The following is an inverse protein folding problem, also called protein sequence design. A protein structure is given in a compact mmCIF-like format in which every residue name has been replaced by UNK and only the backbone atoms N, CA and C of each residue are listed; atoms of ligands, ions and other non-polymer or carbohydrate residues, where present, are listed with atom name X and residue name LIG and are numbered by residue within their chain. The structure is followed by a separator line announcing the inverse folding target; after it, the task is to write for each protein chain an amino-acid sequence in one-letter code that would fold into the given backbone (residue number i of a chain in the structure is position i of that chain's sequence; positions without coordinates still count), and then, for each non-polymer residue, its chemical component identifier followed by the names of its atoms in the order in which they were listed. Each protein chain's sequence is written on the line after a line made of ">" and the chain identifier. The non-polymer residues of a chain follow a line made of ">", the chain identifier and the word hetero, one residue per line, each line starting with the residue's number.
data_IF_502035842399
#
_entry.id   IF_502035842399
#
_cell.length_a   1.000
_cell.length_b   1.000
_cell.length_c   1.000
_cell.angle_alpha   90.00
_cell.angle_beta   90.00
_cell.angle_gamma   90.00
#
_symmetry.space_group_name_H-M   'P 1'
#
loop_
_entity.id
_entity.type
_entity.pdbx_description
1 polymer ?
#
# COMPACT_ATOMS: atom_id res chain seq x y z
N UNK A 1 46.95 -39.72 7.96
CA UNK A 1 47.41 -38.50 8.42
C UNK A 1 46.75 -37.54 7.61
N UNK A 2 46.44 -36.26 8.28
CA UNK A 2 45.57 -35.68 9.51
C UNK A 2 45.58 -34.75 9.07
N UNK A 3 44.46 -33.44 9.00
CA UNK A 3 43.85 -32.13 9.68
C UNK A 3 44.03 -31.27 8.46
N UNK A 4 43.92 -30.30 8.37
CA UNK A 4 42.76 -29.28 8.57
C UNK A 4 41.27 -28.54 8.01
N UNK A 5 40.87 -28.33 8.31
CA UNK A 5 39.36 -27.71 7.93
C UNK A 5 39.57 -25.81 8.37
N UNK A 6 39.51 -24.79 7.04
CA UNK A 6 38.83 -24.05 7.10
C UNK A 6 38.02 -23.83 5.56
N UNK A 7 36.83 -22.84 5.57
CA UNK A 7 36.10 -22.30 6.02
C UNK A 7 35.30 -21.48 5.35
N UNK A 8 33.72 -20.99 5.77
CA UNK A 8 33.02 -20.32 4.60
C UNK A 8 32.68 -19.15 4.50
N UNK A 9 32.31 -18.44 3.63
CA UNK A 9 31.28 -17.08 3.71
C UNK A 9 30.61 -17.13 2.06
N UNK A 10 29.58 -17.02 2.17
CA UNK A 10 28.55 -15.75 1.12
C UNK A 10 29.07 -14.39 1.10
N UNK A 11 28.76 -13.80 0.43
CA UNK A 11 28.72 -12.08 -0.13
C UNK A 11 28.01 -11.72 -1.34
N UNK A 12 26.83 -11.42 -1.02
CA UNK A 12 26.36 -10.40 -0.98
C UNK A 12 26.62 -9.13 -3.13
N UNK A 13 25.03 -9.44 -3.80
CA UNK A 13 25.26 -8.68 -4.56
C UNK A 13 24.75 -7.56 -5.03
N UNK A 14 24.66 -7.03 -3.55
CA UNK A 14 24.25 -5.37 -3.49
C UNK A 14 25.24 -4.25 -3.50
N UNK A 15 26.69 -4.80 -4.06
CA UNK A 15 27.87 -3.87 -4.25
C UNK A 15 27.87 -3.13 -5.61
N UNK A 16 26.70 -3.53 -6.81
CA UNK A 16 26.81 -2.95 -7.71
C UNK A 16 26.39 -1.75 -8.05
N UNK A 17 25.55 -1.15 -7.45
CA UNK A 17 24.54 -0.09 -7.67
C UNK A 17 25.60 0.90 -7.20
N UNK A 18 26.23 0.80 -5.93
CA UNK A 18 27.14 1.75 -5.61
C UNK A 18 28.20 2.07 -6.38
N UNK A 19 28.99 1.56 -7.32
CA UNK A 19 30.09 1.34 -8.03
C UNK A 19 29.47 1.90 -9.36
N UNK A 20 28.56 1.82 -9.61
CA UNK A 20 27.61 2.52 -10.83
C UNK A 20 27.26 3.62 -10.81
N UNK A 21 26.73 3.86 -9.91
CA UNK A 21 26.63 5.42 -9.54
C UNK A 21 27.96 5.97 -9.62
N UNK A 22 28.74 5.85 -8.75
CA UNK A 22 30.01 6.82 -8.83
C UNK A 22 30.66 6.67 -10.08
N UNK A 23 30.93 5.39 -10.65
CA UNK A 23 30.98 5.40 -12.41
C UNK A 23 30.14 6.33 -13.21
N UNK A 24 29.19 6.50 -13.31
CA UNK A 24 28.46 7.55 -14.04
C UNK A 24 28.70 8.80 -13.46
N UNK A 25 29.13 9.42 -12.42
CA UNK A 25 29.39 10.40 -11.59
C UNK A 25 30.89 11.25 -12.52
N UNK A 26 31.67 10.41 -12.24
CA UNK A 26 33.16 10.02 -13.02
C UNK A 26 33.38 10.51 -14.50
N UNK A 27 32.27 9.56 -15.26
CA UNK A 27 32.05 9.77 -17.03
C UNK A 27 31.90 10.91 -16.95
N UNK A 28 30.83 11.77 -16.38
CA UNK A 28 30.07 12.87 -16.88
C UNK A 28 31.62 14.05 -16.09
N UNK A 29 32.15 13.83 -15.14
CA UNK A 29 32.70 15.02 -14.91
C UNK A 29 34.39 15.16 -16.04
N UNK A 30 34.50 13.83 -16.59
CA UNK A 30 35.58 13.65 -17.39
C UNK A 30 35.28 14.35 -19.00
N UNK A 31 34.22 13.60 -19.55
CA UNK A 31 33.38 14.20 -20.79
C UNK A 31 33.21 15.71 -20.80
N UNK A 32 32.83 16.33 -19.34
CA UNK A 32 32.87 17.80 -19.51
C UNK A 32 33.92 18.68 -19.36
N UNK A 33 35.18 18.29 -18.96
CA UNK A 33 36.62 19.01 -19.02
C UNK A 33 36.96 18.58 -20.23
N UNK A 34 36.86 17.49 -20.82
CA UNK A 34 37.36 17.50 -22.22
C UNK A 34 36.21 18.13 -23.04
N UNK A 35 35.03 18.54 -22.64
CA UNK A 35 34.29 19.93 -23.86
C UNK A 35 34.46 21.14 -23.35
N UNK A 36 35.24 21.55 -21.65
CA UNK A 36 35.83 22.66 -21.72
C UNK A 36 37.04 23.04 -22.27
N UNK A 37 37.89 22.09 -23.04
CA UNK A 37 39.35 22.05 -23.27
C UNK A 37 38.82 22.12 -24.48
N UNK A 38 38.06 21.77 -25.48
CA UNK A 38 38.13 21.51 -26.58
C UNK A 38 37.44 22.83 -27.60
N UNK A 39 36.69 23.78 -26.14
CA UNK A 39 35.92 24.66 -27.08
C UNK A 39 36.20 26.03 -27.01
N UNK A 40 36.75 26.78 -27.92
CA UNK A 40 37.91 28.00 -28.39
C UNK A 40 36.63 28.93 -28.49
N UNK A 41 35.38 28.91 -28.10
CA UNK A 41 34.77 30.36 -27.57
C UNK A 41 34.29 30.41 -26.32
N UNK A 42 34.64 31.80 -25.64
CA UNK A 42 35.08 32.16 -23.96
C UNK A 42 33.70 32.50 -23.66
N UNK A 43 32.46 32.79 -24.83
CA UNK A 43 31.63 33.03 -24.16
C UNK A 43 30.48 31.53 -23.78
N UNK A 44 31.17 30.76 -24.70
CA UNK A 44 30.10 29.18 -23.88
C UNK A 44 30.84 28.42 -22.58
N UNK A 45 32.75 28.91 -22.63
CA UNK A 45 33.31 28.56 -21.38
C UNK A 45 32.97 29.13 -19.97
N UNK A 46 32.27 30.51 -20.30
CA UNK A 46 31.78 30.87 -19.23
C UNK A 46 30.67 30.67 -18.54
N UNK A 47 29.54 30.25 -19.99
CA UNK A 47 28.02 29.72 -19.61
C UNK A 47 28.37 28.35 -18.58
N UNK A 48 29.24 27.64 -19.03
CA UNK A 48 29.44 26.35 -18.51
C UNK A 48 29.79 26.37 -17.29
N UNK A 49 30.52 27.19 -17.09
CA UNK A 49 31.33 27.64 -15.76
C UNK A 49 30.20 27.99 -14.81
N UNK A 50 29.34 28.49 -15.23
CA UNK A 50 28.18 29.44 -14.32
C UNK A 50 27.47 28.30 -13.97
N UNK A 51 26.94 26.72 -14.80
CA UNK A 51 26.75 25.93 -14.72
C UNK A 51 26.78 25.23 -13.44
N UNK A 52 28.36 24.65 -13.80
CA UNK A 52 29.09 23.80 -12.90
C UNK A 52 28.60 24.18 -11.65
N UNK A 53 28.94 25.55 -11.61
CA UNK A 53 29.01 26.23 -10.15
C UNK A 53 27.61 25.83 -9.40
N UNK A 54 26.20 26.76 -10.07
CA UNK A 54 25.34 26.50 -9.90
C UNK A 54 25.04 25.04 -9.08
N UNK A 55 25.28 23.96 -9.89
CA UNK A 55 25.13 22.62 -9.71
C UNK A 55 25.82 22.16 -8.15
N UNK A 56 26.70 22.40 -7.92
CA UNK A 56 27.88 22.67 -6.78
C UNK A 56 27.08 22.88 -6.05
N UNK A 57 26.54 24.01 -5.82
CA UNK A 57 25.47 24.93 -4.76
C UNK A 57 24.38 23.98 -4.31
N UNK A 58 23.83 23.68 -5.50
CA UNK A 58 22.21 22.94 -5.49
C UNK A 58 22.91 21.30 -4.16
N UNK A 59 23.88 20.75 -5.20
CA UNK A 59 24.15 19.70 -4.66
C UNK A 59 24.60 20.03 -3.04
N UNK A 60 25.64 21.08 -2.57
CA UNK A 60 25.93 20.91 -1.30
C UNK A 60 24.21 21.55 -0.63
N UNK A 61 23.45 22.65 -1.05
CA UNK A 61 22.43 23.12 -0.35
C UNK A 61 21.57 21.28 0.25
N UNK A 62 21.48 20.74 -1.04
CA UNK A 62 20.90 19.61 -0.58
C UNK A 62 21.58 18.27 -0.08
N UNK A 63 22.58 18.52 0.43
CA UNK A 63 23.62 17.87 1.37
C UNK A 63 23.36 18.19 2.58
N UNK A 64 23.44 19.66 2.75
CA UNK A 64 23.26 20.55 4.02
C UNK A 64 21.69 20.08 4.67
N UNK A 65 20.70 19.96 4.00
CA UNK A 65 19.35 20.06 4.19
C UNK A 65 19.26 18.08 4.81
N UNK A 66 19.84 17.48 4.17
CA UNK A 66 19.74 16.21 4.56
C UNK A 66 20.20 15.46 5.56
N UNK A 67 21.34 16.54 5.95
CA UNK A 67 21.96 16.10 6.90
C UNK A 67 21.60 17.05 8.28
N UNK A 68 20.64 17.95 8.02
CA UNK A 68 19.75 18.66 8.81
C UNK A 68 18.60 18.31 9.14
N UNK A 69 17.82 17.31 8.01
CA UNK A 69 16.92 16.19 8.54
C UNK A 69 17.35 15.39 9.69
N UNK A 70 18.61 14.55 8.93
CA UNK A 70 19.32 13.46 9.86
C UNK A 70 18.79 13.92 11.50
N UNK A 71 19.77 15.44 11.55
CA UNK A 71 19.73 15.65 13.14
C UNK A 71 18.69 16.71 13.45
N UNK A 72 17.48 16.49 13.15
CA UNK A 72 16.25 17.13 13.71
C UNK A 72 14.73 16.15 13.58
N UNK A 73 15.29 14.78 12.90
CA UNK A 73 14.33 13.64 13.37
C UNK A 73 14.44 13.17 14.77
N UNK A 74 13.32 13.40 15.48
CA UNK A 74 13.15 12.99 16.93
C UNK A 74 13.43 11.63 16.66
N UNK A 75 14.11 10.71 17.64
CA UNK A 75 14.49 9.62 17.56
C UNK A 75 12.91 8.07 17.75
N UNK A 76 12.15 8.05 16.29
CA UNK A 76 11.08 7.54 16.26
C UNK A 76 11.41 5.72 16.68
N UNK A 77 10.77 5.23 17.46
CA UNK A 77 11.15 4.20 17.94
C UNK A 77 10.91 3.23 16.41
N UNK A 78 11.68 2.72 16.05
CA UNK A 78 11.92 1.58 14.92
C UNK A 78 11.01 0.40 15.73
N UNK A 79 9.59 0.69 15.73
CA UNK A 79 8.75 -0.57 16.06
C UNK A 79 8.69 -1.54 14.76
N UNK A 80 9.44 -2.55 15.00
CA UNK A 80 9.51 -3.75 14.27
C UNK A 80 8.13 -4.22 13.92
N UNK A 81 7.37 -3.44 12.87
CA UNK A 81 5.94 -3.92 12.49
C UNK A 81 5.85 -5.28 11.86
N UNK A 82 5.21 -6.15 12.94
CA UNK A 82 4.73 -7.58 13.43
C UNK A 82 3.84 -8.02 12.49
N UNK A 83 3.87 -9.01 11.41
CA UNK A 83 3.16 -9.54 10.38
C UNK A 83 2.55 -10.56 11.44
N UNK A 84 1.14 -10.39 11.48
CA UNK A 84 0.39 -11.55 12.14
C UNK A 84 -0.35 -12.34 11.55
N UNK A 85 -0.19 -13.46 11.88
CA UNK A 85 -1.01 -15.01 11.38
C UNK A 85 -2.45 -14.54 10.84
N UNK A 86 -3.07 -13.45 10.02
CA UNK A 86 -4.30 -13.10 9.73
C UNK A 86 -4.21 -12.86 8.26
N UNK A 87 -5.53 -13.17 7.73
CA UNK A 87 -5.38 -12.81 6.18
C UNK A 87 -6.34 -11.61 6.23
N UNK A 88 -6.21 -10.51 4.55
CA UNK A 88 -6.73 -10.06 4.47
C UNK A 88 -7.62 -10.06 3.05
N UNK A 89 -8.81 -9.92 2.75
CA UNK A 89 -9.29 -9.89 1.95
C UNK A 89 -9.70 -8.69 1.62
N UNK A 90 -8.85 -8.60 0.58
CA UNK A 90 -9.26 -6.98 -0.50
C UNK A 90 -10.31 -7.14 -2.11
N UNK A 91 -11.28 -6.64 -1.93
CA UNK A 91 -12.26 -6.49 -3.28
C UNK A 91 -11.35 -6.03 -4.42
N UNK A 92 -11.78 -6.21 -5.10
CA UNK A 92 -11.30 -5.37 -6.33
C UNK A 92 -11.76 -5.76 -8.24
N UNK A 93 -13.29 -6.57 -7.43
CA UNK A 93 -13.93 -7.19 -8.34
C UNK A 93 -14.77 -6.09 -9.74
N UNK A 94 -14.88 -4.70 -8.82
CA UNK A 94 -15.73 -3.82 -9.57
C UNK A 94 -15.46 -3.05 -10.79
N UNK A 95 -16.58 -2.93 -11.56
CA UNK A 95 -16.65 -2.35 -13.07
C UNK A 95 -15.89 -0.26 -12.63
N UNK A 96 -15.64 -0.31 -11.98
CA UNK A 96 -15.39 0.66 -11.34
C UNK A 96 -16.06 2.33 -12.22
N UNK A 97 -16.95 1.78 -12.70
CA UNK A 97 -18.30 2.83 -13.58
C UNK A 97 -18.35 4.17 -13.15
N UNK A 98 -18.37 4.67 -11.97
CA UNK A 98 -18.39 6.22 -11.40
C UNK A 98 -17.36 6.73 -12.40
N UNK A 99 -16.06 5.84 -12.08
CA UNK A 99 -14.54 6.27 -12.36
C UNK A 99 -14.36 6.58 -13.82
N UNK A 100 -15.31 6.10 -14.87
CA UNK A 100 -14.33 6.05 -16.33
C UNK A 100 -13.27 5.41 -16.87
N UNK A 101 -12.59 4.86 -15.55
CA UNK A 101 -11.73 4.46 -16.04
C UNK A 101 -11.55 3.71 -14.88
N UNK A 102 -10.43 2.14 -14.93
CA UNK A 102 -10.74 1.21 -13.88
C UNK A 102 -9.67 1.36 -12.84
N UNK A 103 -10.17 2.38 -11.78
CA UNK A 103 -9.85 2.99 -10.56
C UNK A 103 -8.95 1.67 -10.03
N UNK A 104 -8.62 0.60 -9.88
CA UNK A 104 -8.10 -0.04 -9.67
C UNK A 104 -6.32 -0.17 -9.97
N UNK A 105 -6.37 0.50 -11.48
CA UNK A 105 -5.00 0.30 -12.32
C UNK A 105 -4.46 1.94 -12.31
N UNK A 106 -5.19 3.00 -11.89
CA UNK A 106 -4.86 4.37 -11.81
C UNK A 106 -3.52 4.11 -11.02
N UNK A 107 -2.48 5.42 -11.22
CA UNK A 107 -1.66 5.53 -10.80
C UNK A 107 -1.54 5.71 -9.46
N UNK A 108 -1.03 6.07 -8.60
CA UNK A 108 -1.25 6.38 -7.64
C UNK A 108 -0.06 7.50 -7.22
N UNK A 109 -0.51 8.56 -6.79
CA UNK A 109 0.56 9.43 -6.09
C UNK A 109 0.81 9.96 -4.97
N UNK A 110 1.43 9.39 -4.18
CA UNK A 110 1.86 10.00 -2.98
C UNK A 110 2.74 11.61 -3.15
N UNK A 111 2.19 12.38 -2.33
CA UNK A 111 2.02 13.86 -2.20
C UNK A 111 3.35 14.25 -1.99
N UNK A 112 4.33 13.72 -1.89
CA UNK A 112 5.92 13.33 -1.92
C UNK A 112 6.68 13.11 -3.35
N UNK A 113 6.28 12.32 -4.32
CA UNK A 113 6.86 12.26 -5.39
C UNK A 113 6.26 12.24 -6.97
N UNK A 114 5.83 13.23 -7.16
CA UNK A 114 5.20 13.40 -8.14
C UNK A 114 5.34 13.29 -9.58
N UNK A 115 6.60 12.63 -9.73
CA UNK A 115 7.04 12.62 -11.32
C UNK A 115 7.19 10.73 -11.86
N UNK A 116 7.06 10.02 -10.76
CA UNK A 116 6.99 8.61 -11.47
C UNK A 116 6.22 7.79 -11.01
N UNK A 117 4.84 7.54 -10.61
CA UNK A 117 4.10 6.08 -9.80
C UNK A 117 4.25 4.89 -10.59
N UNK A 118 4.99 4.24 -9.95
CA UNK A 118 5.29 2.98 -10.35
C UNK A 118 4.24 1.95 -10.05
N UNK A 119 3.74 2.44 -8.84
CA UNK A 119 2.33 1.71 -8.57
C UNK A 119 1.03 2.36 -8.32
N UNK A 120 -0.44 1.37 -8.72
CA UNK A 120 -1.44 1.67 -8.79
C UNK A 120 -2.06 1.89 -7.36
N UNK A 121 -3.33 2.47 -7.57
CA UNK A 121 -4.12 2.25 -6.22
C UNK A 121 -4.34 0.92 -5.58
N UNK A 122 -4.09 0.01 -6.33
CA UNK A 122 -4.24 -1.38 -5.63
C UNK A 122 -3.32 -1.65 -5.11
N UNK A 123 -2.21 -1.55 -5.88
CA UNK A 123 -0.53 -1.82 -5.77
C UNK A 123 -0.63 -1.25 -3.82
N UNK A 124 -1.05 0.28 -3.76
CA UNK A 124 -0.77 0.29 -2.53
C UNK A 124 -1.76 -0.13 -1.14
N UNK A 125 -2.81 -0.25 -1.32
CA UNK A 125 -3.96 -1.49 -0.62
C UNK A 125 -3.33 -2.60 -0.49
N UNK A 126 -2.97 -3.75 -1.43
CA UNK A 126 -2.29 -4.99 -1.17
C UNK A 126 -0.74 -4.29 -0.33
N UNK A 127 0.08 -3.88 -0.71
CA UNK A 127 1.09 -3.15 0.28
C UNK A 127 0.83 -2.93 1.90
N UNK A 128 0.03 -2.05 1.82
CA UNK A 128 -0.38 -1.52 3.11
C UNK A 128 -0.97 -2.86 3.82
N UNK A 129 -1.62 -3.53 3.74
CA UNK A 129 -2.19 -4.62 4.39
C UNK A 129 -1.29 -6.50 4.21
N UNK A 130 -0.15 -6.26 3.54
CA UNK A 130 0.81 -6.99 3.39
C UNK A 130 1.61 -6.44 4.59
N UNK A 131 1.85 -5.35 4.63
CA UNK A 131 2.29 -4.78 6.56
C UNK A 131 2.20 -5.27 7.48
N UNK A 132 0.87 -5.51 7.67
CA UNK A 132 0.03 -6.23 8.90
C UNK A 132 -0.56 -8.02 8.67
N UNK A 133 -0.54 -8.01 7.55
CA UNK A 133 -1.64 -9.33 7.60
C UNK A 133 -0.56 -10.39 6.57
N UNK A 134 -0.55 -11.92 7.25
CA UNK A 134 0.20 -12.87 6.37
C UNK A 134 0.07 -12.86 4.83
N UNK A 135 -1.12 -13.07 4.46
CA UNK A 135 -1.52 -13.13 3.40
C UNK A 135 -2.65 -12.04 2.98
N UNK A 136 -2.53 -11.40 1.59
CA UNK A 136 -4.08 -10.87 0.90
C UNK A 136 -4.91 -11.91 0.10
N UNK A 137 -6.00 -11.67 0.26
CA UNK A 137 -6.80 -12.81 -0.32
C UNK A 137 -7.78 -11.54 -1.46
N UNK A 138 -7.49 -11.28 -2.70
CA UNK A 138 -7.43 -10.72 -3.17
C UNK A 138 -8.85 -11.34 -4.59
N UNK A 139 -9.63 -10.56 -4.07
CA UNK A 139 -11.43 -10.97 -4.85
C UNK A 139 -11.26 -10.37 -6.38
N UNK A 140 -10.73 -10.63 -7.65
CA UNK A 140 -11.14 -10.53 -9.04
C UNK A 140 -12.79 -10.67 -9.31
N UNK A 141 -12.60 -9.92 -10.44
CA UNK A 141 -14.12 -9.74 -11.21
C UNK A 141 -13.68 -9.41 -12.68
N UNK A 142 -14.24 -8.18 -12.58
CA UNK A 142 -13.89 -7.31 -14.11
C UNK A 142 -12.77 -7.51 -14.56
N UNK A 143 -11.74 -7.53 -15.35
CA UNK A 143 -10.48 -7.66 -15.52
C UNK A 143 -9.85 -8.72 -14.73
N UNK A 144 -10.19 -9.54 -14.40
CA UNK A 144 -9.67 -10.82 -13.03
C UNK A 144 -8.85 -11.17 -13.88
N UNK A 145 -8.08 -11.67 -14.96
CA UNK A 145 -7.00 -12.25 -15.78
C UNK A 145 -6.45 -11.46 -15.89
N UNK A 146 -6.30 -9.98 -15.25
CA UNK A 146 -4.94 -8.95 -15.47
C UNK A 146 -4.70 -8.90 -14.51
N UNK A 147 -5.70 -8.89 -13.62
CA UNK A 147 -5.03 -8.90 -11.97
C UNK A 147 -4.17 -9.92 -11.83
N UNK A 148 -4.82 -11.39 -12.22
CA UNK A 148 -4.38 -12.44 -11.77
C UNK A 148 -2.76 -12.40 -12.54
N UNK A 149 -2.65 -11.79 -13.64
CA UNK A 149 -1.31 -11.78 -14.38
C UNK A 149 -0.10 -11.14 -13.33
N UNK A 150 -1.12 -9.24 -13.21
CA UNK A 150 0.10 -8.74 -12.39
C UNK A 150 0.40 -8.73 -10.97
N UNK A 151 -0.05 -10.27 -10.02
CA UNK A 151 0.16 -10.21 -9.20
C UNK A 151 0.47 -11.83 -8.68
N UNK A 152 0.83 -12.77 -10.29
CA UNK A 152 1.04 -14.31 -10.08
C UNK A 152 2.65 -14.23 -9.55
N UNK A 153 3.27 -13.74 -9.46
CA UNK A 153 4.78 -13.06 -8.83
C UNK A 153 4.99 -13.27 -6.87
N UNK A 154 3.18 -12.67 -6.50
CA UNK A 154 3.74 -12.35 -4.71
C UNK A 154 2.56 -13.59 -3.95
N UNK A 155 3.92 -14.35 -3.57
CA UNK A 155 3.12 -15.75 -3.20
C UNK A 155 2.68 -15.27 -1.72
N UNK A 156 2.21 -14.08 -1.18
CA UNK A 156 1.51 -13.30 -0.55
C UNK A 156 0.15 -12.88 -0.71
N UNK A 157 -0.08 -12.59 -2.13
CA UNK A 157 -1.26 -12.60 -2.53
C UNK A 157 -2.33 -13.78 -3.70
N UNK A 158 -3.04 -14.41 -2.90
CA UNK A 158 -4.23 -14.93 -3.33
C UNK A 158 -4.74 -14.80 -4.19
N UNK A 159 -5.02 -14.86 -5.51
CA UNK A 159 -6.19 -14.72 -6.45
C UNK A 159 -7.57 -15.54 -6.02
N UNK A 160 -8.64 -14.92 -6.06
CA UNK A 160 -9.68 -15.56 -5.76
C UNK A 160 -10.73 -14.89 -7.20
N UNK A 161 -11.05 -15.63 -7.99
CA UNK A 161 -12.18 -14.57 -9.22
C UNK A 161 -13.34 -15.26 -9.14
N UNK A 162 -14.27 -14.06 -9.03
CA UNK A 162 -15.65 -14.16 -8.91
C UNK A 162 -16.14 -13.88 -10.52
N UNK A 163 -16.43 -15.38 -10.74
CA UNK A 163 -17.39 -14.88 -11.98
C UNK A 163 -18.95 -14.53 -11.97
N UNK A 164 -19.36 -14.34 -10.34
CA UNK A 164 -20.52 -14.05 -10.58
C UNK A 164 -20.67 -12.20 -10.07
N UNK A 165 -19.43 -11.54 -9.84
CA UNK A 165 -19.40 -10.22 -9.60
C UNK A 165 -20.39 -9.03 -9.70
N UNK A 166 -21.27 -9.54 -10.85
CA UNK A 166 -22.10 -8.71 -11.51
C UNK A 166 -23.51 -8.66 -10.13
N UNK A 167 -23.41 -9.86 -9.29
CA UNK A 167 -24.53 -9.73 -8.58
C UNK A 167 -23.88 -9.12 -7.00
N UNK A 168 -22.82 -8.14 -7.14
CA UNK A 168 -22.43 -7.53 -6.13
C UNK A 168 -21.47 -7.42 -5.44
N UNK A 169 -21.16 -6.76 -4.38
CA UNK A 169 -20.63 -7.05 -3.42
C UNK A 169 -20.63 -8.27 -2.68
N UNK A 170 -21.41 -8.76 -1.92
CA UNK A 170 -21.84 -9.72 -1.34
C UNK A 170 -21.52 -11.28 -2.01
N UNK A 171 -21.88 -11.27 -2.71
CA UNK A 171 -21.44 -12.10 -3.83
C UNK A 171 -19.87 -12.59 -3.86
N UNK A 172 -18.72 -11.57 -3.96
CA UNK A 172 -17.59 -11.50 -4.23
C UNK A 172 -16.91 -11.86 -2.65
N UNK A 173 -17.60 -11.64 -1.41
CA UNK A 173 -16.89 -11.63 -0.31
C UNK A 173 -17.43 -13.06 0.02
N UNK A 174 -18.67 -14.14 -0.16
CA UNK A 174 -18.89 -15.55 -0.05
C UNK A 174 -17.31 -16.06 -0.68
N UNK A 175 -16.98 -15.10 -2.25
CA UNK A 175 -16.40 -16.20 -3.16
C UNK A 175 -15.00 -16.16 -2.69
N UNK A 176 -14.67 -14.92 -1.48
CA UNK A 176 -13.43 -15.21 -1.23
C UNK A 176 -13.49 -15.98 0.26
N UNK A 177 -14.22 -15.96 0.97
CA UNK A 177 -14.12 -16.89 1.89
C UNK A 177 -14.05 -18.24 1.72
N UNK A 178 -14.03 -18.98 0.48
CA UNK A 178 -13.54 -19.95 -0.18
C UNK A 178 -11.97 -20.72 0.46
N UNK A 179 -10.69 -19.17 0.32
CA UNK A 179 -9.66 -19.26 0.34
C UNK A 179 -9.49 -18.85 1.67
N UNK A 180 -9.80 -18.73 2.72
CA UNK A 180 -9.48 -17.98 4.20
C UNK A 180 -8.85 -19.38 4.70
N UNK A 181 -8.29 -18.91 5.63
CA UNK A 181 -7.45 -19.98 6.81
C UNK A 181 -7.05 -20.17 7.50
N UNK A 182 -7.65 -18.22 8.34
CA UNK A 182 -7.47 -18.06 9.33
C UNK A 182 -8.91 -17.67 10.15
N UNK A 183 -8.92 -18.15 11.72
CA UNK A 183 -9.42 -17.56 12.79
C UNK A 183 -10.47 -16.00 12.44
N UNK A 184 -9.40 -15.33 12.26
CA UNK A 184 -9.80 -14.13 12.30
C UNK A 184 -9.72 -13.49 10.47
N UNK A 185 -10.38 -12.30 10.05
CA UNK A 185 -10.28 -12.22 9.05
C UNK A 185 -10.44 -10.39 8.72
N UNK A 186 -10.00 -9.72 7.75
CA UNK A 186 -10.00 -8.61 7.72
C UNK A 186 -10.77 -8.47 6.29
N UNK A 187 -11.29 -7.57 6.38
CA UNK A 187 -12.07 -6.98 4.83
C UNK A 187 -12.30 -5.75 4.61
N UNK A 188 -11.50 -5.39 3.46
CA UNK A 188 -11.50 -4.10 3.24
C UNK A 188 -11.38 -3.99 1.34
N UNK A 189 -11.79 -2.81 0.85
CA UNK A 189 -11.57 -3.02 -0.71
C UNK A 189 -10.58 -2.11 -1.22
N UNK A 190 -10.09 -2.91 -2.70
CA UNK A 190 -8.67 -2.18 -3.15
C UNK A 190 -8.38 -0.79 -3.60
N UNK A 191 -9.47 -0.25 -3.33
CA UNK A 191 -9.41 1.30 -3.91
C UNK A 191 -9.19 2.32 -2.43
N UNK A 192 -8.94 1.29 -1.67
CA UNK A 192 -8.68 2.26 0.25
C UNK A 192 -6.80 2.33 0.34
N UNK A 193 -5.95 2.75 -0.42
CA UNK A 193 -4.91 2.80 -0.40
C UNK A 193 -4.61 4.02 0.84
N UNK A 194 -5.15 4.51 1.86
CA UNK A 194 -4.78 5.46 2.42
C UNK A 194 -4.76 4.70 4.29
N UNK A 195 -5.60 3.46 4.17
CA UNK A 195 -5.87 2.91 5.23
C UNK A 195 -4.06 2.32 6.38
N UNK A 196 -3.72 2.87 7.11
CA UNK A 196 -2.77 2.27 7.72
C UNK A 196 -2.09 1.37 8.26
N UNK A 197 -0.99 0.76 8.88
CA UNK A 197 -0.77 -0.10 9.65
C UNK A 197 -1.59 -0.09 11.16
N UNK A 198 -1.58 0.97 11.75
CA UNK A 198 -2.25 1.83 12.98
C UNK A 198 -3.43 1.00 12.88
N UNK A 199 -4.43 1.10 11.97
CA UNK A 199 -5.68 0.86 11.72
C UNK A 199 -5.66 -0.61 11.71
N UNK A 200 -5.11 -1.39 11.00
CA UNK A 200 -4.78 -2.82 11.13
C UNK A 200 -4.83 -3.13 12.78
N UNK A 201 -3.60 -2.92 13.00
CA UNK A 201 -3.00 -3.07 14.51
C UNK A 201 -3.88 -2.64 16.03
N UNK A 202 -4.68 -1.39 15.83
CA UNK A 202 -5.50 -0.95 16.76
C UNK A 202 -6.84 -2.43 16.63
N UNK A 203 -7.48 -2.54 15.40
CA UNK A 203 -8.18 -3.61 15.26
C UNK A 203 -7.95 -5.22 15.94
N UNK A 204 -6.59 -4.97 15.78
CA UNK A 204 -6.40 -6.71 15.97
C UNK A 204 -5.87 -7.00 17.41
N UNK A 205 -5.35 -5.93 17.75
CA UNK A 205 -5.52 -5.73 19.81
C UNK A 205 -6.56 -6.07 20.63
N UNK A 206 -7.49 -5.44 19.53
CA UNK A 206 -9.17 -5.47 19.97
C UNK A 206 -9.83 -6.99 19.42
N UNK A 207 -9.36 -7.57 18.38
CA UNK A 207 -9.71 -8.86 18.26
C UNK A 207 -10.45 -9.66 19.37
N UNK A 208 -11.77 -10.27 19.04
CA UNK A 208 -12.30 -11.08 19.67
C UNK A 208 -13.67 -12.06 19.34
N UNK A 209 -14.31 -12.83 19.57
CA UNK A 209 -15.40 -13.95 19.03
C UNK A 209 -16.34 -13.18 18.65
N UNK A 210 -15.97 -11.60 17.60
CA UNK A 210 -17.22 -10.72 16.92
C UNK A 210 -16.57 -10.05 15.91
N UNK A 211 -17.82 -9.19 15.04
CA UNK A 211 -17.34 -8.49 14.05
C UNK A 211 -16.55 -7.17 14.93
N UNK A 212 -15.79 -6.27 14.47
CA UNK A 212 -15.10 -5.16 14.54
C UNK A 212 -15.30 -4.24 13.95
N UNK A 213 -16.12 -3.02 14.06
CA UNK A 213 -16.35 -2.18 12.86
C UNK A 213 -15.29 -0.98 13.10
N UNK A 214 -14.61 -0.31 12.51
CA UNK A 214 -14.15 0.88 12.71
C UNK A 214 -14.91 2.15 12.81
N UNK A 215 -14.74 3.08 13.53
CA UNK A 215 -15.50 4.68 13.45
C UNK A 215 -14.24 5.10 13.54
N UNK A 216 -14.34 6.65 12.96
CA UNK A 216 -13.21 7.80 13.56
C UNK A 216 -14.61 8.90 14.42
N UNK A 217 -14.34 8.86 15.49
CA UNK A 217 -14.88 9.91 16.46
C UNK A 217 -13.75 10.76 17.40
N UNK A 218 -12.90 11.73 17.01
CA UNK A 218 -12.13 12.15 17.19
C UNK A 218 -12.40 13.10 19.16
N UNK A 219 -13.59 13.20 19.32
CA UNK A 219 -14.34 14.11 20.13
C UNK A 219 -15.18 13.71 21.31
N UNK A 220 -15.45 11.97 20.64
CA UNK A 220 -16.29 11.51 21.81
C UNK A 220 -17.25 11.57 21.97
N UNK A 221 -17.86 12.62 21.40
CA UNK A 221 -19.92 12.64 21.07
C UNK A 221 -19.99 11.74 20.47
N UNK A 222 -19.61 11.00 19.82
CA UNK A 222 -20.83 9.70 18.89
C UNK A 222 -20.68 8.53 19.37
N UNK A 223 -21.26 8.66 20.86
CA UNK A 223 -21.22 7.18 21.01
C UNK A 223 -22.40 6.47 20.98
N UNK A 224 -24.12 7.18 20.93
CA UNK A 224 -24.51 6.19 20.50
C UNK A 224 -25.76 6.07 19.41
N UNK A 225 -25.00 6.64 18.08
CA UNK A 225 -26.18 6.79 16.77
C UNK A 225 -25.96 5.51 15.98
N UNK A 226 -26.69 4.38 15.93
CA UNK A 226 -26.24 3.35 15.34
C UNK A 226 -26.47 3.83 13.52
N UNK A 227 -26.67 4.77 13.36
CA UNK A 227 -26.99 5.27 11.78
C UNK A 227 -25.48 5.48 11.43
N UNK A 228 -24.36 5.84 12.04
CA UNK A 228 -23.11 5.69 11.23
C UNK A 228 -22.46 4.65 10.15
N UNK A 229 -21.90 4.79 9.06
CA UNK A 229 -21.46 3.66 8.16
C UNK A 229 -19.87 3.87 8.65
N UNK A 230 -20.33 2.37 9.30
CA UNK A 230 -18.50 1.51 9.96
C UNK A 230 -17.54 1.83 8.82
N UNK A 231 -16.13 1.65 8.83
CA UNK A 231 -15.26 2.31 8.15
C UNK A 231 -14.56 0.94 7.33
N UNK A 232 -13.79 1.14 6.71
CA UNK A 232 -12.86 -0.16 6.40
C UNK A 232 -11.26 -0.84 7.42
N UNK A 233 -10.56 -1.26 7.89
CA UNK A 233 -11.07 -2.53 7.28
C UNK A 233 -11.86 -3.39 8.52
N UNK A 234 -13.10 -3.96 8.33
CA UNK A 234 -13.70 -4.58 8.77
C UNK A 234 -13.18 -5.89 9.46
N UNK A 235 -12.82 -6.07 10.74
CA UNK A 235 -12.29 -7.40 11.31
C UNK A 235 -13.43 -7.72 11.77
N UNK A 236 -13.74 -9.38 10.92
CA UNK A 236 -14.57 -10.38 11.04
C UNK A 236 -13.71 -12.01 12.18
N UNK A 237 -14.61 -12.81 12.95
CA UNK A 237 -14.21 -14.22 13.21
C UNK A 237 -15.01 -14.99 12.50
N UNK A 238 -14.22 -16.26 12.31
CA UNK A 238 -14.31 -17.36 11.76
C UNK A 238 -16.27 -17.81 12.35
N UNK A 239 -16.62 -17.73 13.13
CA UNK A 239 -17.93 -17.91 13.57
C UNK A 239 -19.09 -17.37 12.78
N UNK A 240 -18.72 -16.10 11.93
CA UNK A 240 -19.43 -15.87 11.31
C UNK A 240 -19.69 -16.08 9.98
N UNK A 241 -18.26 -16.72 9.39
CA UNK A 241 -18.46 -17.36 8.24
C UNK A 241 -19.66 -18.44 7.27
N UNK A 242 -19.94 -19.40 8.65
CA UNK A 242 -21.39 -19.90 8.31
C UNK A 242 -22.55 -18.90 8.02
N UNK A 243 -22.80 -18.19 8.39
CA UNK A 243 -23.60 -17.11 8.51
C UNK A 243 -23.80 -16.07 6.68
N UNK A 244 -22.75 -15.92 6.42
CA UNK A 244 -22.22 -15.25 5.54
C UNK A 244 -22.47 -16.27 4.26
N UNK A 245 -21.78 -17.83 4.52
CA UNK A 245 -22.41 -18.42 3.10
C UNK A 245 -23.85 -18.89 2.74
N UNK A 246 -24.38 -18.68 3.60
CA UNK A 246 -25.69 -19.25 3.84
C UNK A 246 -27.27 -18.05 3.35
N UNK A 247 -26.41 -16.80 3.94
CA UNK A 247 -27.16 -15.73 3.94
C UNK A 247 -27.99 -15.38 2.67
N UNK A 248 -28.97 -14.94 2.12
CA UNK A 248 -29.32 -14.68 0.81
C UNK A 248 -28.39 -13.23 0.30
N UNK A 249 -28.35 -13.82 -1.12
CA UNK A 249 -28.03 -12.26 -1.55
C UNK A 249 -28.18 -10.70 -0.96
N UNK A 250 -29.44 -10.78 -1.51
CA UNK A 250 -30.46 -9.46 -0.95
C UNK A 250 -30.25 -8.89 0.03
N UNK A 251 -29.62 -9.55 1.18
CA UNK A 251 -29.53 -9.00 2.47
C UNK A 251 -28.75 -8.21 2.66
N UNK A 252 -27.34 -8.76 1.66
CA UNK A 252 -26.37 -7.91 1.84
C UNK A 252 -25.43 -7.34 3.02
N UNK A 253 -23.90 -7.08 3.24
CA UNK A 253 -22.89 -7.68 3.79
C UNK A 253 -23.52 -7.44 5.38
N UNK A 254 -23.58 -5.83 5.12
CA UNK A 254 -23.55 -5.23 6.38
C UNK A 254 -24.89 -5.44 7.59
N UNK A 255 -26.05 -6.13 7.14
CA UNK A 255 -26.84 -6.40 7.37
C UNK A 255 -26.76 -8.07 8.20
N UNK A 256 -25.76 -8.97 7.00
CA UNK A 256 -25.56 -10.38 7.72
C UNK A 256 -24.74 -10.04 9.39
N UNK A 257 -23.23 -8.92 9.03
CA UNK A 257 -22.40 -9.23 9.86
C UNK A 257 -23.16 -8.19 11.20
N UNK A 258 -24.40 -7.22 11.06
CA UNK A 258 -24.80 -6.70 12.30
C UNK A 258 -25.63 -7.57 13.11
N UNK A 259 -26.21 -8.94 11.99
CA UNK A 259 -27.22 -9.50 12.65
C UNK A 259 -26.57 -10.93 13.70
N UNK A 260 -24.80 -10.32 14.11
CA UNK A 260 -24.16 -11.15 15.01
C UNK A 260 -23.61 -10.67 16.15
N UNK A 261 -23.01 -10.83 17.05
CA UNK A 261 -22.30 -10.17 17.65
C UNK A 261 -21.09 -9.10 17.18
N UNK A 262 -21.27 -7.73 17.38
CA UNK A 262 -20.22 -6.99 16.59
C UNK A 262 -20.36 -5.54 18.00
N UNK A 263 -18.96 -4.93 17.72
CA UNK A 263 -18.83 -3.99 18.61
C UNK A 263 -18.55 -3.14 17.00
N UNK A 264 -18.43 -1.81 18.28
CA UNK A 264 -17.99 -0.22 17.23
C UNK A 264 -16.58 -0.31 18.06
N UNK A 265 -15.69 0.11 17.24
CA UNK A 265 -13.97 0.71 17.66
C UNK A 265 -13.80 1.83 16.86
N UNK A 266 -13.50 2.46 18.01
CA UNK A 266 -12.90 4.10 18.12
C UNK A 266 -11.45 3.80 17.23
N UNK A 267 -10.88 4.12 16.18
CA UNK A 267 -9.53 4.46 15.74
C UNK A 267 -9.39 5.45 15.30
N UNK A 268 -7.92 6.22 15.46
CA UNK A 268 -7.14 7.65 15.69
C UNK A 268 -6.97 7.96 13.82
N UNK A 269 -7.61 7.40 12.83
CA UNK A 269 -7.54 7.77 11.37
C UNK A 269 -9.15 7.74 10.98
N UNK A 270 -9.10 8.84 10.03
CA UNK A 270 -10.40 8.60 8.96
C UNK A 270 -10.09 8.31 7.70
N UNK A 271 -8.89 7.61 7.62
CA UNK A 271 -8.82 6.96 6.30
C UNK A 271 -9.73 5.87 6.21
N UNK A 272 -10.12 4.82 6.89
CA UNK A 272 -11.28 3.95 7.14
C UNK A 272 -12.40 4.55 6.29
N UNK A 273 -12.08 5.68 5.78
CA UNK A 273 -13.80 5.74 5.13
C UNK A 273 -13.26 6.83 3.60
N UNK A 274 -12.17 6.42 3.26
CA UNK A 274 -11.08 7.21 2.10
C UNK A 274 -10.76 6.21 1.12
N UNK A 275 -11.98 6.02 0.27
CA UNK A 275 -12.08 5.25 -0.79
C UNK A 275 -11.90 6.59 -2.54
N UNK A 276 -11.35 5.57 -3.63
CA UNK A 276 -11.46 6.98 -4.60
C UNK A 276 -12.54 5.98 -5.70
N UNK A 277 -13.17 6.97 -5.79
CA UNK A 277 -14.51 6.15 -6.44
C UNK A 277 -14.80 6.99 -7.59
N UNK A 278 -14.72 8.19 -7.57
CA UNK A 278 -15.04 9.65 -8.73
C UNK A 278 -13.69 9.90 -9.42
N UNK A 279 -13.77 10.48 -10.48
CA UNK A 279 -12.48 11.38 -11.15
C UNK A 279 -12.69 12.75 -9.96
N UNK A 280 -13.28 12.91 -9.49
CA UNK A 280 -12.87 14.15 -8.18
C UNK A 280 -11.87 13.56 -7.20
N UNK A 281 -12.03 12.46 -6.55
CA UNK A 281 -11.78 11.69 -5.51
C UNK A 281 -10.22 11.74 -5.86
N UNK A 282 -9.90 10.83 -7.38
CA UNK A 282 -8.79 10.79 -8.26
C UNK A 282 -7.89 11.88 -7.80
N UNK A 283 -8.75 13.26 -8.49
CA UNK A 283 -7.49 13.98 -9.42
C UNK A 283 -6.91 15.36 -7.84
N UNK A 284 -8.03 15.02 -6.91
CA UNK A 284 -7.74 15.63 -5.49
C UNK A 284 -6.48 15.00 -4.42
N UNK A 285 -5.76 13.68 -4.98
CA UNK A 285 -4.65 13.54 -4.74
C UNK A 285 -3.53 12.91 -5.90
N UNK A 286 -4.13 14.76 -6.92
CA UNK A 286 -2.66 14.59 -7.40
C UNK A 286 -2.59 16.72 -7.89
N UNK A 287 -3.19 17.06 -6.65
CA UNK A 287 -3.44 18.59 -6.77
C UNK A 287 -3.00 18.82 -5.27
#
# INVERSE_FOLDING_TARGET
>A
MALTQVGAENRDCCNDKKTMIHRFSFISELILTTAIMLCRSDVISRQLKIFIHKESIHKRKTSYLLKKREKMAPDIPIDHQKIQSVDCMIMAAGLSSRMGQWKMMLPFFPMVLPHQPTETILDISIKNALKFCRRVILVTGYRGSELAYRYRTNPRVIIVHNSDYQKGLFSSIKKGLSAIKTEHLFITHGDMPFISYDVFSALWQHKQTCTLFPIYDPIGQQSSSHTRSSGHPVLIHCQIFSTIMSADDSIGMKKTLCAHPYKILNVHSNSIYKDIDTPKDYHSLIL
#
